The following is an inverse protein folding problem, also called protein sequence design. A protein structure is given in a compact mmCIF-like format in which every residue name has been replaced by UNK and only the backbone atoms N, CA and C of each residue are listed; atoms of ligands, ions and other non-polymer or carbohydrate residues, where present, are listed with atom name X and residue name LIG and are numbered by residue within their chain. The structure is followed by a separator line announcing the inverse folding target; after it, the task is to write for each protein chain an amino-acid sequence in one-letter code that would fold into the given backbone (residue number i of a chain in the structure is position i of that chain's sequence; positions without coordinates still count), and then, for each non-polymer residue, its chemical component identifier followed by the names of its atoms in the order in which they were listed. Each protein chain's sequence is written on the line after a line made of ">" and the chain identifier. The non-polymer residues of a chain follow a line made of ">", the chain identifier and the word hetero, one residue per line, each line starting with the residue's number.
data_IF_154697941142
#
_entry.id   IF_154697941142
#
_cell.length_a   1.000
_cell.length_b   1.000
_cell.length_c   1.000
_cell.angle_alpha   90.00
_cell.angle_beta   90.00
_cell.angle_gamma   90.00
#
_symmetry.space_group_name_H-M   'P 1'
#
loop_
_entity.id
_entity.type
_entity.pdbx_description
1 polymer ?
#
# COMPACT_ATOMS: atom_id res chain seq x y z
N UNK A 1 -4.00 -0.72 20.70
CA UNK A 1 -4.70 -1.73 21.12
C UNK A 1 -5.44 -2.25 19.49
N UNK A 2 -5.57 -1.65 18.53
CA UNK A 2 -5.60 -2.06 17.46
C UNK A 2 -5.07 -3.54 16.85
N UNK A 3 -3.23 -2.76 17.06
CA UNK A 3 -2.81 -3.89 16.11
C UNK A 3 -2.44 -5.58 17.45
N UNK A 4 -2.60 -5.42 18.38
CA UNK A 4 -2.35 -6.46 19.26
C UNK A 4 -4.11 -7.04 18.78
N UNK A 5 -5.13 -6.82 17.99
CA UNK A 5 -6.28 -7.28 18.07
C UNK A 5 -6.57 -8.13 16.25
N UNK A 6 -5.80 -7.50 15.70
CA UNK A 6 -5.34 -8.09 14.23
C UNK A 6 -4.55 -8.65 13.75
N UNK A 7 -3.47 -8.65 14.55
CA UNK A 7 -2.12 -9.27 14.47
C UNK A 7 -1.49 -10.03 15.93
N UNK A 8 -1.45 -11.27 16.09
CA UNK A 8 -0.91 -11.84 16.95
C UNK A 8 0.49 -11.25 17.16
N UNK A 9 0.61 -10.46 17.90
CA UNK A 9 1.94 -9.74 18.29
C UNK A 9 1.82 -9.78 19.77
N UNK A 10 3.58 -10.03 20.00
CA UNK A 10 4.45 -10.27 21.20
C UNK A 10 4.93 -9.26 21.72
N UNK A 11 4.69 -7.96 20.50
CA UNK A 11 5.65 -7.15 21.07
C UNK A 11 6.82 -6.40 19.75
N UNK A 12 6.66 -5.34 19.47
CA UNK A 12 7.67 -4.35 18.38
C UNK A 12 9.13 -5.28 17.99
N UNK A 13 9.78 -5.50 17.22
CA UNK A 13 10.77 -5.79 16.77
C UNK A 13 11.22 -4.65 16.80
N UNK A 14 12.68 -4.64 16.80
CA UNK A 14 13.95 -3.39 16.83
C UNK A 14 13.12 -2.33 15.51
N UNK A 15 12.99 -1.31 15.61
CA UNK A 15 12.83 -0.15 14.86
C UNK A 15 11.05 -0.32 14.11
N UNK A 16 10.62 -1.54 14.50
CA UNK A 16 8.99 -1.10 13.74
C UNK A 16 8.21 -0.20 14.32
N UNK A 17 8.42 -0.06 15.70
CA UNK A 17 7.37 0.92 16.36
C UNK A 17 8.04 2.30 16.18
N UNK A 18 8.76 2.55 15.84
CA UNK A 18 9.36 4.04 15.35
C UNK A 18 9.11 3.79 13.66
N UNK A 19 9.50 3.10 12.89
CA UNK A 19 8.55 3.34 11.37
C UNK A 19 7.30 3.65 11.22
N UNK A 20 6.79 2.84 12.42
CA UNK A 20 5.41 2.62 12.44
C UNK A 20 4.58 4.27 12.76
N UNK A 21 5.16 4.98 13.98
CA UNK A 21 5.12 6.00 14.21
C UNK A 21 5.54 7.31 13.36
N UNK A 22 6.93 7.21 12.67
CA UNK A 22 7.24 7.68 11.51
C UNK A 22 5.87 8.14 10.59
N UNK A 23 5.37 6.91 10.24
CA UNK A 23 4.60 6.96 9.60
C UNK A 23 3.47 7.68 9.70
N UNK A 24 2.85 6.99 10.96
CA UNK A 24 1.32 8.09 12.04
C UNK A 24 1.37 9.36 11.45
N UNK A 25 2.87 10.02 12.20
CA UNK A 25 3.30 11.32 12.27
C UNK A 25 3.27 11.93 10.77
N UNK A 26 3.02 11.43 9.97
CA UNK A 26 3.45 11.92 8.50
C UNK A 26 4.23 12.19 7.98
N UNK A 27 6.09 11.74 8.78
CA UNK A 27 7.06 11.98 8.02
C UNK A 27 7.96 11.07 6.57
N UNK A 28 8.25 11.67 6.32
CA UNK A 28 8.75 10.42 4.75
C UNK A 28 9.85 9.68 5.76
N UNK A 29 9.40 8.46 5.41
CA UNK A 29 10.31 7.50 6.50
C UNK A 29 10.70 6.43 5.61
N UNK A 30 12.75 6.49 5.52
CA UNK A 30 13.40 5.38 5.12
C UNK A 30 13.42 3.91 5.84
N UNK A 31 12.55 3.11 5.93
CA UNK A 31 13.07 1.57 6.36
C UNK A 31 13.82 1.06 6.13
N UNK A 32 15.18 0.46 6.81
CA UNK A 32 16.07 -0.38 6.41
C UNK A 32 15.64 -1.68 7.81
N UNK A 33 15.29 -2.68 7.23
CA UNK A 33 15.03 -3.79 8.05
C UNK A 33 15.64 -5.39 7.21
N UNK A 34 16.48 -5.94 7.50
CA UNK A 34 16.50 -7.64 7.26
C UNK A 34 15.03 -7.95 7.01
N UNK A 35 15.69 -9.23 5.73
CA UNK A 35 14.26 -9.78 5.13
C UNK A 35 13.65 -10.60 6.45
N UNK A 36 12.22 -11.09 6.60
CA UNK A 36 11.60 -11.67 7.58
C UNK A 36 11.46 -10.96 8.42
N UNK A 37 12.31 -9.70 8.91
CA UNK A 37 11.93 -8.51 10.04
C UNK A 37 10.66 -8.18 10.57
N UNK A 38 9.38 -8.40 9.40
CA UNK A 38 8.33 -7.74 9.60
C UNK A 38 7.88 -6.43 8.96
N UNK A 39 8.78 -6.05 7.87
CA UNK A 39 8.42 -4.67 7.37
C UNK A 39 7.08 -4.34 6.94
N UNK A 40 6.09 -5.48 6.04
CA UNK A 40 4.75 -5.12 6.19
C UNK A 40 4.12 -4.89 7.04
N UNK A 41 4.35 -5.08 8.25
CA UNK A 41 3.45 -4.73 9.56
C UNK A 41 4.10 -3.16 9.73
N UNK A 42 5.16 -2.70 9.50
CA UNK A 42 5.08 -0.94 9.45
C UNK A 42 4.20 -0.05 8.64
N UNK A 43 3.61 -0.50 7.62
CA UNK A 43 2.92 0.44 6.66
C UNK A 43 1.75 -0.60 6.79
N UNK A 44 0.87 -1.87 7.13
CA UNK A 44 -0.35 -1.98 7.38
C UNK A 44 -0.94 -1.67 8.38
N UNK A 45 0.04 -1.38 10.04
CA UNK A 45 -1.08 -0.69 11.01
C UNK A 45 -0.95 0.53 10.85
N UNK A 46 -0.39 1.81 10.25
CA UNK A 46 -0.59 2.90 10.03
C UNK A 46 -1.82 3.00 8.88
N UNK A 47 -1.89 1.96 7.93
CA UNK A 47 -3.02 2.00 6.95
C UNK A 47 -4.00 1.90 8.02
N UNK A 48 -4.26 0.52 8.63
CA UNK A 48 -5.45 0.18 9.53
C UNK A 48 -6.03 1.84 10.32
N UNK A 49 -5.33 2.03 11.15
CA UNK A 49 -5.48 3.02 11.95
C UNK A 49 -5.58 4.88 11.26
N UNK A 50 -4.65 5.03 10.21
CA UNK A 50 -5.06 6.56 9.76
C UNK A 50 -6.01 6.75 8.87
N UNK A 51 -6.79 7.30 8.40
CA UNK A 51 -7.64 7.94 7.75
C UNK A 51 -6.94 8.56 6.39
N UNK A 52 -7.78 8.05 5.64
CA UNK A 52 -7.30 8.04 3.90
C UNK A 52 -7.05 7.08 3.07
N UNK A 53 -6.19 6.78 2.14
CA UNK A 53 -6.17 5.83 0.92
C UNK A 53 -4.04 5.53 0.97
N UNK A 54 -4.11 4.63 1.42
CA UNK A 54 -2.24 4.06 1.50
C UNK A 54 -2.06 3.59 0.56
N UNK A 55 -1.62 4.16 -0.48
CA UNK A 55 -0.81 3.65 -1.86
C UNK A 55 0.46 2.60 -1.92
N UNK A 56 0.27 1.22 -2.19
CA UNK A 56 1.59 0.39 -2.24
C UNK A 56 1.61 0.06 -3.77
N UNK A 57 3.26 0.29 -3.95
CA UNK A 57 4.04 0.38 -5.01
C UNK A 57 4.73 -0.69 -4.97
N UNK A 58 4.89 -2.17 -5.46
CA UNK A 58 5.69 -3.01 -5.60
C UNK A 58 5.98 -3.70 -6.62
N UNK A 59 6.98 -4.46 -6.99
CA UNK A 59 7.42 -5.13 -8.10
C UNK A 59 7.07 -6.22 -8.20
N UNK A 60 6.38 -6.91 -7.26
CA UNK A 60 6.41 -8.34 -6.77
C UNK A 60 4.73 -8.82 -7.54
N UNK A 61 4.23 -8.62 -8.22
CA UNK A 61 3.45 -8.80 -8.87
C UNK A 61 2.57 -10.42 -8.35
N UNK A 62 3.88 -11.57 -8.05
CA UNK A 62 3.26 -12.60 -7.81
C UNK A 62 2.73 -12.65 -6.38
N UNK A 63 3.00 -11.97 -5.12
CA UNK A 63 2.24 -11.45 -3.90
C UNK A 63 1.69 -10.34 -4.08
N UNK A 64 1.12 -10.18 -4.55
CA UNK A 64 -0.12 -8.97 -4.79
C UNK A 64 -1.38 -9.87 -4.43
N UNK A 65 -1.52 -10.46 -5.11
CA UNK A 65 -3.00 -11.37 -4.77
C UNK A 65 -3.16 -11.93 -3.11
N UNK A 66 -1.74 -12.76 -2.53
CA UNK A 66 -1.87 -13.37 -1.17
C UNK A 66 -1.52 -12.33 -0.31
N UNK A 67 -0.71 -10.81 0.04
CA UNK A 67 -1.18 -9.81 0.59
C UNK A 67 -2.93 -9.26 0.31
N UNK A 68 -3.34 -9.58 -0.94
CA UNK A 68 -4.89 -9.22 -0.51
C UNK A 68 -5.60 -9.60 0.25
N UNK A 69 -5.17 -10.78 -0.07
CA UNK A 69 -6.18 -12.33 0.49
C UNK A 69 -6.04 -11.94 2.09
N UNK A 70 -4.48 -11.83 2.14
CA UNK A 70 -4.10 -11.29 3.68
C UNK A 70 -5.30 -10.11 4.54
N UNK A 71 -4.74 -8.96 3.80
CA UNK A 71 -5.50 -8.08 4.35
C UNK A 71 -6.95 -8.06 4.33
N UNK A 72 -7.95 -8.55 3.55
CA UNK A 72 -9.26 -9.03 3.24
C UNK A 72 -9.23 -9.93 4.23
N UNK A 73 -8.45 -10.72 5.02
CA UNK A 73 -8.86 -11.68 5.60
C UNK A 73 -9.19 -11.02 7.26
N UNK A 74 -8.52 -10.06 7.37
CA UNK A 74 -8.32 -9.05 8.70
C UNK A 74 -9.41 -8.50 8.62
N UNK A 75 -10.06 -8.11 7.44
CA UNK A 75 -11.10 -6.93 7.18
C UNK A 75 -10.69 -5.44 7.15
N UNK A 76 -9.36 -5.47 6.63
CA UNK A 76 -8.88 -4.14 5.48
C UNK A 76 -9.28 -4.29 4.43
N UNK A 77 -10.06 -3.31 3.69
CA UNK A 77 -10.67 -3.35 2.92
C UNK A 77 -9.53 -3.09 1.93
N UNK A 78 -8.83 -3.60 0.75
CA UNK A 78 -8.24 -3.49 -0.33
C UNK A 78 -7.95 -3.74 -1.44
N UNK A 79 -7.23 -3.30 -2.21
CA UNK A 79 -7.72 -4.17 -4.10
C UNK A 79 -5.69 -3.21 -4.58
N UNK A 80 -6.01 -4.44 -5.98
CA UNK A 80 -4.87 -4.47 -6.46
C UNK A 80 -4.89 -3.40 -8.03
N UNK A 81 -3.95 -2.80 -8.64
CA UNK A 81 -4.09 -2.36 -9.65
C UNK A 81 -2.68 -2.90 -10.50
N UNK A 82 -3.09 -3.48 -11.25
CA UNK A 82 -1.59 -4.40 -11.64
C UNK A 82 -2.34 -5.18 -13.13
N UNK A 83 -1.29 -5.85 -13.90
CA UNK A 83 -1.55 -6.63 -15.16
C UNK A 83 -1.97 -8.11 -14.19
N UNK A 84 -3.05 -8.37 -14.77
CA UNK A 84 -3.24 -10.10 -13.93
C UNK A 84 -4.47 -9.81 -15.21
N UNK A 85 -4.41 -11.67 -15.49
CA UNK A 85 -5.14 -12.18 -16.55
C UNK A 85 -6.76 -12.44 -15.37
N UNK A 86 -6.91 -12.00 -13.86
CA UNK A 86 -7.90 -12.73 -13.63
C UNK A 86 -9.18 -11.54 -12.86
N UNK A 87 -8.14 -10.34 -13.71
CA UNK A 87 -9.34 -8.91 -13.83
C UNK A 87 -10.49 -8.85 -14.48
N UNK A 88 -11.38 -8.89 -14.71
CA UNK A 88 -12.32 -8.49 -15.12
C UNK A 88 -12.41 -7.43 -16.29
N UNK A 89 -13.33 -7.01 -16.98
CA UNK A 89 -12.71 -5.83 -17.87
C UNK A 89 -12.96 -4.80 -17.69
N UNK A 90 -14.18 -4.71 -16.38
CA UNK A 90 -14.40 -3.24 -15.50
C UNK A 90 -13.93 -3.37 -14.05
N UNK A 91 -12.61 -4.31 -14.16
CA UNK A 91 -12.18 -4.31 -12.88
C UNK A 91 -11.79 -2.42 -12.09
N UNK A 92 -11.08 -2.30 -13.25
CA UNK A 92 -10.47 -0.93 -12.76
C UNK A 92 -11.62 0.16 -12.26
N UNK A 93 -12.80 0.06 -13.20
CA UNK A 93 -13.88 1.20 -12.87
C UNK A 93 -14.25 0.86 -11.49
N UNK A 94 -14.03 -0.74 -11.24
CA UNK A 94 -14.76 -0.46 -9.95
C UNK A 94 -14.17 -0.15 -8.83
N UNK A 95 -12.37 -0.90 -9.16
CA UNK A 95 -11.36 0.04 -8.11
C UNK A 95 -11.78 1.75 -7.84
N UNK A 96 -11.85 2.02 -9.41
CA UNK A 96 -11.53 3.43 -9.32
C UNK A 96 -13.04 4.39 -8.23
N UNK A 97 -14.09 3.46 -8.88
CA UNK A 97 -15.89 3.79 -7.88
C UNK A 97 -15.41 3.30 -6.34
N UNK A 98 -15.10 2.42 -5.96
CA UNK A 98 -14.50 1.97 -4.30
C UNK A 98 -13.51 3.09 -3.72
N UNK A 99 -12.32 3.54 -4.51
CA UNK A 99 -11.10 4.48 -3.66
C UNK A 99 -12.62 5.53 -3.88
N UNK A 100 -13.03 6.48 -5.13
CA UNK A 100 -13.98 7.48 -4.91
C UNK A 100 -14.63 7.78 -4.04
N UNK A 101 -15.50 6.25 -3.57
CA UNK A 101 -16.54 6.66 -2.58
C UNK A 101 -15.36 6.38 -1.29
N UNK A 102 -14.48 6.19 -0.62
CA UNK A 102 -13.54 5.99 -0.06
C UNK A 102 -13.72 4.79 1.16
N UNK A 103 -14.40 3.64 0.36
CA UNK A 103 -14.28 2.19 0.61
C UNK A 103 -12.95 1.55 0.89
N UNK A 104 -12.08 1.88 0.16
CA UNK A 104 -10.76 1.63 -0.37
C UNK A 104 -9.73 2.28 0.81
N UNK A 105 -8.73 1.31 2.06
CA UNK A 105 -8.20 1.47 2.61
C UNK A 105 -6.61 1.21 2.11
N UNK A 106 -6.61 0.61 1.60
CA UNK A 106 -4.92 0.05 0.64
C UNK A 106 -4.88 -0.12 -0.96
N UNK A 107 -4.30 0.29 -1.73
CA UNK A 107 -4.16 -0.05 -3.02
C UNK A 107 -3.10 -0.70 -3.31
N UNK A 108 -2.91 -1.58 -4.07
CA UNK A 108 -1.70 -2.37 -4.51
C UNK A 108 -1.26 -1.85 -6.39
N UNK A 109 -0.35 -1.16 -6.28
CA UNK A 109 -0.03 -0.68 -7.71
C UNK A 109 1.66 -1.04 -7.81
N UNK A 110 1.45 -1.37 -9.34
CA UNK A 110 2.90 -1.71 -9.83
C UNK A 110 3.74 -0.23 -10.60
N UNK A 111 4.44 -0.04 -10.34
CA UNK A 111 5.16 1.24 -11.44
C UNK A 111 4.93 0.91 -12.37
N UNK A 112 5.13 0.31 -13.49
CA UNK A 112 4.16 0.48 -14.69
C UNK A 112 2.79 0.71 -14.96
N UNK A 113 1.93 0.20 -14.21
CA UNK A 113 0.60 -0.04 -14.10
C UNK A 113 0.22 1.85 -13.97
N UNK A 114 0.69 2.59 -12.86
CA UNK A 114 0.42 3.74 -12.44
C UNK A 114 1.31 4.32 -14.03
N UNK A 115 2.56 4.19 -14.15
CA UNK A 115 2.91 5.27 -15.26
C UNK A 115 2.11 4.79 -16.77
N UNK A 116 1.74 4.06 -16.96
CA UNK A 116 0.56 3.80 -18.29
C UNK A 116 -0.68 4.13 -17.83
N UNK A 117 -1.35 4.13 -17.10
CA UNK A 117 -2.79 4.87 -17.19
C UNK A 117 -2.63 6.40 -16.29
N UNK A 118 -2.91 7.22 -17.33
CA UNK A 118 -3.46 8.70 -16.82
C UNK A 118 -4.33 9.20 -16.44
N UNK A 119 -5.56 8.20 -16.23
CA UNK A 119 -6.91 8.49 -15.81
C UNK A 119 -6.53 7.88 -14.34
N UNK A 120 -5.99 6.91 -13.44
CA UNK A 120 -5.58 6.44 -12.83
C UNK A 120 -4.56 7.67 -11.80
N UNK A 121 -3.65 8.36 -12.41
CA UNK A 121 -3.09 9.55 -11.93
C UNK A 121 -3.92 10.66 -11.45
N UNK A 122 -5.26 10.81 -12.90
CA UNK A 122 -5.75 12.14 -12.72
C UNK A 122 -6.40 11.90 -11.41
N UNK A 123 -7.38 10.82 -10.96
CA UNK A 123 -7.96 9.95 -9.80
C UNK A 123 -7.16 10.78 -8.79
N UNK A 124 -6.06 9.94 -8.45
CA UNK A 124 -5.32 10.05 -7.08
C UNK A 124 -4.81 11.29 -6.84
N UNK A 125 -4.96 12.55 -7.85
CA UNK A 125 -4.80 14.09 -7.70
C UNK A 125 -6.37 14.73 -7.21
N UNK A 126 -7.21 14.19 -7.79
CA UNK A 126 -8.72 14.88 -7.40
C UNK A 126 -8.99 13.89 -6.06
N UNK A 127 -8.34 13.00 -5.85
CA UNK A 127 -8.80 12.25 -4.72
C UNK A 127 -7.98 12.73 -3.46
N UNK A 128 -6.81 13.33 -3.86
CA UNK A 128 -5.66 13.76 -2.97
C UNK A 128 -6.31 15.13 -2.28
N UNK A 129 -7.18 16.29 -2.85
CA UNK A 129 -8.06 17.23 -2.61
C UNK A 129 -8.99 17.17 -1.66
N UNK A 130 -9.19 15.78 -1.39
CA UNK A 130 -10.61 15.69 -0.38
C UNK A 130 -10.10 14.46 0.40
N UNK A 131 -9.33 14.02 0.52
CA UNK A 131 -8.63 13.09 1.60
C UNK A 131 -7.19 12.85 1.56
N UNK A 132 -6.46 12.30 2.88
CA UNK A 132 -4.76 12.18 2.75
C UNK A 132 -5.07 11.04 2.16
N UNK A 133 -3.73 11.08 1.26
CA UNK A 133 -2.90 10.09 0.23
C UNK A 133 -1.30 9.42 0.85
N UNK A 134 -0.85 8.43 0.99
CA UNK A 134 0.06 8.23 1.68
C UNK A 134 0.78 6.82 0.62
N UNK A 135 1.78 6.93 0.27
CA UNK A 135 2.46 6.47 -0.37
C UNK A 135 3.74 5.41 0.25
N UNK A 136 3.89 3.87 -0.26
CA UNK A 136 4.60 2.83 0.28
C UNK A 136 4.96 2.43 -1.59
N UNK A 137 6.93 2.61 -1.21
CA UNK A 137 7.21 2.15 -1.61
C UNK A 137 8.14 0.80 -1.18
N UNK A 138 7.80 -0.24 -1.65
CA UNK A 138 8.26 -1.71 -1.46
C UNK A 138 9.33 -1.68 -2.23
N UNK A 139 10.59 -2.52 -2.01
CA UNK A 139 11.57 -2.75 -2.40
C UNK A 139 12.27 -1.60 -3.21
N UNK A 140 12.21 -0.55 -2.43
CA UNK A 140 12.59 0.62 -2.85
C UNK A 140 14.57 0.30 -3.27
N UNK A 141 14.81 -0.43 -2.83
CA UNK A 141 16.59 -0.96 -3.65
C UNK A 141 16.08 -1.27 -5.06
N UNK A 142 14.95 -1.15 -5.76
CA UNK A 142 15.07 -1.61 -7.16
C UNK A 142 14.81 -0.34 -7.92
N UNK A 143 14.77 0.48 -7.31
CA UNK A 143 14.56 2.48 -7.99
C UNK A 143 16.48 2.82 -8.48
N UNK A 144 17.19 2.00 -7.48
CA UNK A 144 18.65 2.17 -7.37
C UNK A 144 19.40 1.09 -8.63
N UNK A 145 19.38 0.16 -8.47
CA UNK A 145 19.66 -0.50 -9.53
C UNK A 145 19.08 -0.53 -11.09
N UNK A 146 18.18 0.11 -11.32
CA UNK A 146 17.69 1.13 -12.41
C UNK A 146 18.76 1.92 -12.46
N UNK A 147 19.88 2.09 -13.27
CA UNK A 147 20.69 3.67 -13.76
C UNK A 147 19.35 4.52 -14.73
N UNK A 148 18.16 4.26 -14.95
CA UNK A 148 16.91 5.30 -15.72
C UNK A 148 15.78 5.65 -14.95
N UNK A 149 15.75 5.60 -13.92
CA UNK A 149 14.59 6.46 -13.25
C UNK A 149 14.89 8.22 -13.54
N UNK A 150 14.58 8.70 -14.84
CA UNK A 150 14.29 9.96 -14.71
C UNK A 150 13.06 10.49 -14.48
#
# INVERSE_FOLDING_TARGET
>A
MVVNQVFEFSGYREKQYESIMSFINKKNTLVILPTGSGKTLCWVVPALISEGLTVIFTPLKALIDDQIRELINIGIPCAGLYTSTNHPSNYQEKVFGEIAAGFLRVLFVTPEKFHKNPAFRSMLMRISQIRSIRFVIDEVHCIVEQEYFR
#
